data_IF_687300397510
#
_entry.id   IF_687300397510
#
_cell.length_a   1.000
_cell.length_b   1.000
_cell.length_c   1.000
_cell.angle_alpha   90.00
_cell.angle_beta   90.00
_cell.angle_gamma   90.00
#
_symmetry.space_group_name_H-M   'P 1'
#
loop_
_entity.id
_entity.type
_entity.pdbx_description
1 polymer ?
#
# COMPACT_ATOMS: atom_id res chain seq x y z
N UNK A 1 -14.94 9.59 -13.02
CA UNK A 1 -13.77 10.47 -11.26
C UNK A 1 -12.65 9.12 -11.59
N UNK A 2 -11.59 10.06 -11.13
CA UNK A 2 -10.23 9.53 -11.69
C UNK A 2 -9.97 8.53 -9.52
N UNK A 3 -9.20 7.50 -10.24
CA UNK A 3 -8.61 6.92 -8.76
C UNK A 3 -7.22 7.15 -8.84
N UNK A 4 -7.04 7.49 -7.58
CA UNK A 4 -5.33 7.79 -7.23
C UNK A 4 -4.87 5.88 -7.25
N UNK A 5 -3.76 5.99 -7.77
CA UNK A 5 -2.80 4.04 -7.69
C UNK A 5 -1.57 4.56 -7.56
N UNK A 6 -1.23 3.80 -6.50
CA UNK A 6 -0.17 3.50 -6.45
C UNK A 6 0.55 2.62 -6.09
N UNK A 7 2.20 2.42 -5.99
CA UNK A 7 2.73 1.35 -5.88
C UNK A 7 3.24 1.25 -4.27
N UNK A 8 3.20 0.55 -3.80
CA UNK A 8 3.89 0.11 -2.26
C UNK A 8 4.74 -0.92 -2.39
N UNK A 9 5.85 -0.79 -1.86
CA UNK A 9 6.99 -1.66 -1.62
C UNK A 9 6.77 -2.16 -0.55
N UNK A 10 6.51 -3.28 -0.01
CA UNK A 10 6.26 -3.90 0.78
C UNK A 10 7.23 -4.98 1.61
N UNK A 11 7.58 -4.71 2.94
CA UNK A 11 8.59 -5.64 3.36
C UNK A 11 7.48 -5.94 4.19
N UNK A 12 7.50 -7.70 4.69
CA UNK A 12 7.54 -8.45 5.85
C UNK A 12 8.49 -8.68 6.63
N UNK A 13 7.61 -9.08 7.87
CA UNK A 13 8.47 -9.13 9.22
C UNK A 13 9.33 -10.42 9.15
N UNK A 14 8.81 -11.37 7.99
CA UNK A 14 10.13 -12.22 7.75
C UNK A 14 11.02 -12.06 6.49
N UNK A 15 11.20 -10.51 6.52
CA UNK A 15 12.65 -10.35 5.80
C UNK A 15 12.24 -9.98 3.84
N UNK A 16 10.80 -11.21 3.51
CA UNK A 16 10.27 -10.92 1.97
C UNK A 16 9.79 -9.85 1.60
N UNK A 17 10.13 -9.47 0.73
CA UNK A 17 9.18 -7.65 -0.15
C UNK A 17 8.58 -8.15 -1.05
N UNK A 18 7.69 -7.19 -1.79
CA UNK A 18 6.80 -7.09 -2.72
C UNK A 18 6.15 -6.17 -3.21
N UNK A 19 5.94 -5.86 -4.00
CA UNK A 19 5.56 -4.63 -5.06
C UNK A 19 3.89 -4.92 -5.17
N UNK A 20 3.17 -3.41 -4.44
CA UNK A 20 1.63 -4.09 -4.62
C UNK A 20 1.10 -2.83 -4.78
N UNK A 21 0.12 -2.83 -5.32
CA UNK A 21 -1.02 -1.67 -6.33
C UNK A 21 -2.47 -1.22 -5.44
N UNK A 22 -2.04 -0.45 -4.84
CA UNK A 22 -3.32 0.32 -3.95
C UNK A 22 -4.12 1.04 -4.66
N UNK A 23 -5.31 1.39 -4.99
CA UNK A 23 -5.90 1.88 -6.00
C UNK A 23 -7.15 2.76 -4.23
N UNK A 24 -7.06 3.80 -5.07
CA UNK A 24 -8.18 4.56 -3.59
C UNK A 24 -8.57 5.46 -4.90
N UNK A 25 -10.22 5.63 -4.51
CA UNK A 25 -11.14 7.03 -5.07
C UNK A 25 -10.09 8.22 -4.65
N UNK A 26 -10.28 8.80 -6.33
CA UNK A 26 -9.58 10.09 -6.17
C UNK A 26 -9.18 10.87 -5.11
N UNK A 27 -7.75 11.64 -4.70
CA UNK A 27 -8.01 12.22 -3.62
C UNK A 27 -6.21 13.04 -4.08
N UNK A 28 -5.75 13.56 -2.85
CA UNK A 28 -4.69 13.75 -2.53
C UNK A 28 -3.62 12.65 -2.25
N UNK A 29 -2.97 12.11 -3.37
CA UNK A 29 -1.81 11.18 -2.67
C UNK A 29 -1.46 11.11 -1.44
N UNK A 30 -1.25 12.22 -0.43
CA UNK A 30 -0.98 11.93 1.00
C UNK A 30 -1.98 12.15 1.51
N UNK A 31 -3.25 11.86 0.87
CA UNK A 31 -4.69 11.24 2.26
C UNK A 31 -4.56 9.76 2.13
N UNK A 32 -4.28 9.30 0.62
CA UNK A 32 -4.27 7.83 0.57
C UNK A 32 -3.06 7.18 1.13
N UNK A 33 -2.03 7.60 1.06
CA UNK A 33 -0.93 7.36 2.29
C UNK A 33 -1.23 7.18 3.17
N UNK A 34 -1.80 8.36 3.74
CA UNK A 34 -2.01 8.23 5.29
C UNK A 34 -2.95 7.01 5.84
N UNK A 35 -3.98 6.86 4.54
CA UNK A 35 -5.02 5.67 4.64
C UNK A 35 -4.25 4.73 5.11
N UNK A 36 -3.37 4.58 4.47
CA UNK A 36 -2.31 3.56 4.49
C UNK A 36 -1.74 2.82 5.43
N UNK A 37 -1.21 4.10 5.87
CA UNK A 37 -0.41 4.06 7.63
C UNK A 37 -1.24 3.77 8.39
N UNK A 38 -2.36 4.62 8.58
CA UNK A 38 -3.32 4.34 9.60
C UNK A 38 -3.99 2.52 9.76
N UNK A 39 -4.09 2.24 8.37
CA UNK A 39 -4.99 0.67 8.47
C UNK A 39 -3.69 -0.09 8.69
N UNK A 40 -2.42 -0.10 7.95
CA UNK A 40 -1.61 -1.14 8.73
C UNK A 40 -1.02 -0.91 10.02
N UNK A 41 -1.17 0.21 10.47
CA UNK A 41 -0.76 0.77 11.97
C UNK A 41 -1.80 -0.22 12.92
N UNK A 42 -2.49 -0.64 13.02
CA UNK A 42 -3.46 -1.19 13.80
C UNK A 42 -3.27 -2.89 13.83
N UNK A 43 -3.17 -3.71 15.15
CA UNK A 43 -2.78 -4.87 14.85
C UNK A 43 -3.77 -5.51 14.24
N UNK A 44 -5.14 -5.10 14.00
CA UNK A 44 -5.92 -5.93 13.36
C UNK A 44 -6.26 -5.33 12.60
N UNK A 45 -5.38 -4.43 11.28
CA UNK A 45 -5.38 -3.75 10.75
C UNK A 45 -5.53 -4.87 8.75
N UNK A 46 -6.12 -4.81 8.15
CA UNK A 46 -6.29 -5.55 7.03
C UNK A 46 -6.06 -4.39 5.93
N UNK A 47 -5.07 -4.43 4.84
CA UNK A 47 -5.35 -3.45 3.36
C UNK A 47 -5.47 -4.28 2.38
N UNK A 48 -6.47 -4.26 1.07
CA UNK A 48 -6.34 -5.24 0.36
C UNK A 48 -6.16 -4.00 -0.82
N UNK A 49 -5.09 -5.10 -1.45
CA UNK A 49 -3.98 -4.14 -2.21
C UNK A 49 -4.28 -5.39 -3.75
N UNK A 50 -3.37 -4.84 -4.91
CA UNK A 50 -3.06 -5.77 -5.92
C UNK A 50 -1.59 -6.09 -5.99
N UNK A 51 -1.37 -7.33 -6.42
CA UNK A 51 -0.16 -8.03 -6.34
C UNK A 51 -0.07 -8.62 -7.71
N UNK A 52 0.45 -8.60 -9.15
CA UNK A 52 0.41 -9.35 -10.67
C UNK A 52 -1.14 -9.88 -10.31
N UNK A 53 -2.26 -8.68 -10.99
CA UNK A 53 -3.28 -9.28 -11.27
C UNK A 53 -4.14 -9.82 -10.13
N UNK A 54 -3.42 -10.20 -9.32
CA UNK A 54 -4.03 -11.20 -7.93
C UNK A 54 -4.41 -10.10 -6.79
N UNK A 55 -6.04 -10.13 -6.20
CA UNK A 55 -6.10 -9.11 -5.20
C UNK A 55 -5.01 -9.62 -3.94
N UNK A 56 -4.29 -9.37 -3.04
CA UNK A 56 -3.38 -9.64 -2.42
C UNK A 56 -4.22 -8.65 -0.90
N UNK A 57 -3.91 -9.61 0.25
CA UNK A 57 -4.65 -8.84 1.76
C UNK A 57 -3.28 -8.80 2.66
N UNK A 58 -2.96 -7.55 2.62
CA UNK A 58 -1.79 -7.57 3.66
C UNK A 58 -2.51 -7.28 5.23
N UNK A 59 -1.82 -7.98 6.14
CA UNK A 59 -2.06 -7.91 7.37
C UNK A 59 -0.81 -7.33 7.92
N UNK A 60 -1.96 -5.55 8.62
CA UNK A 60 -0.70 -4.81 9.72
C UNK A 60 0.32 -5.72 10.12
N UNK A 61 -0.01 -6.35 11.24
CA UNK A 61 1.02 -7.07 12.27
C UNK A 61 2.13 -7.87 11.28
N UNK A 62 1.65 -8.37 10.14
CA UNK A 62 2.83 -9.15 9.32
C UNK A 62 3.89 -7.88 8.29
N UNK A 63 3.86 -7.02 8.93
CA UNK A 63 4.17 -5.62 7.48
C UNK A 63 5.22 -5.16 8.36
N UNK A 64 6.41 -5.12 8.32
CA UNK A 64 7.74 -4.39 8.98
C UNK A 64 7.67 -2.90 8.39
N UNK A 65 7.65 -2.57 6.77
CA UNK A 65 7.79 -1.22 6.26
C UNK A 65 7.12 -1.68 4.95
N UNK A 66 6.56 -0.38 4.84
CA UNK A 66 5.88 0.38 3.80
C UNK A 66 6.85 1.62 2.87
N UNK A 67 7.21 1.16 1.37
CA UNK A 67 7.66 1.99 0.55
C UNK A 67 6.75 2.61 -0.24
N UNK A 68 6.75 4.01 -0.58
CA UNK A 68 5.44 4.59 -1.70
C UNK A 68 6.23 4.74 -2.34
N UNK A 69 6.10 4.25 -3.62
CA UNK A 69 6.96 5.02 -4.70
C UNK A 69 6.47 6.68 -4.74
N UNK A 70 7.30 7.41 -5.29
CA UNK A 70 7.26 8.59 -5.38
C UNK A 70 5.78 8.99 -6.57
N UNK A 71 4.51 9.68 -6.14
CA UNK A 71 3.73 10.07 -7.43
C UNK A 71 4.25 10.77 -8.25
N UNK A 72 4.30 10.46 -9.41
CA UNK A 72 4.41 11.52 -10.60
C UNK A 72 6.07 11.43 -10.92
N UNK A 73 6.87 10.50 -9.93
CA UNK A 73 8.23 10.16 -10.18
C UNK A 73 8.85 9.88 -11.56
N UNK A 74 9.39 10.64 -12.25
CA UNK A 74 9.88 10.26 -13.15
C UNK A 74 11.56 9.43 -13.18
N UNK A 75 10.75 8.44 -13.28
CA UNK A 75 12.13 7.04 -13.31
C UNK A 75 12.94 6.65 -14.26
#
# INVERSE_FOLDING_TARGET
MAMAEIVLRVRLIGGEHLDVTYAETAGAVDEVVEGVIVTLAKDDGVLRCQHGGRLMVLYGRGVATVEVAPQGAVV
#
